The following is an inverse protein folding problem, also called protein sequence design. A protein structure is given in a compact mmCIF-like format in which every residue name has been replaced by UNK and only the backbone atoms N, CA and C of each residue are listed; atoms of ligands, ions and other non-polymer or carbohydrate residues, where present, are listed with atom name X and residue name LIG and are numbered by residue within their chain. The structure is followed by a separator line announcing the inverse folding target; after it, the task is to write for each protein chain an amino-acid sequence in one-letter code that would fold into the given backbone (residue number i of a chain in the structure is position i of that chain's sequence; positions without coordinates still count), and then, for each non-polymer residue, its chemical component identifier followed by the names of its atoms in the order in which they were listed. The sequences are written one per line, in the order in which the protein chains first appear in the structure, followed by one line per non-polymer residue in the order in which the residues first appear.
data_IF_054266208023
#
_entry.id   IF_054266208023
#
_cell.length_a   1.000
_cell.length_b   1.000
_cell.length_c   1.000
_cell.angle_alpha   90.00
_cell.angle_beta   90.00
_cell.angle_gamma   90.00
#
_symmetry.space_group_name_H-M   'P 1'
#
loop_
_entity.id
_entity.type
_entity.pdbx_description
1 polymer ?
#
# COMPACT_ATOMS: atom_id res chain seq x y z
N UNK A 1 9.42 7.45 14.28
CA UNK A 1 8.92 7.85 13.31
C UNK A 1 9.90 9.07 13.70
N UNK A 2 10.34 9.55 12.77
CA UNK A 2 11.16 11.46 12.43
C UNK A 2 10.70 11.66 11.21
N UNK A 3 11.37 13.70 11.41
CA UNK A 3 10.40 14.51 11.01
C UNK A 3 10.31 14.32 9.85
N UNK A 4 11.54 13.96 8.78
CA UNK A 4 11.78 13.53 7.42
C UNK A 4 10.59 12.98 6.46
N UNK A 5 10.49 11.57 7.31
CA UNK A 5 8.83 10.63 6.85
C UNK A 5 7.85 11.26 7.11
N UNK A 6 7.56 12.12 8.22
CA UNK A 6 6.16 13.04 7.94
C UNK A 6 6.04 14.05 7.12
N UNK A 7 7.34 14.67 6.86
CA UNK A 7 7.32 16.00 5.63
C UNK A 7 7.17 14.88 4.25
N UNK A 8 7.36 14.19 4.28
CA UNK A 8 7.31 12.83 2.82
C UNK A 8 5.65 12.67 2.96
N UNK A 9 5.04 12.15 3.90
CA UNK A 9 4.21 11.69 4.16
C UNK A 9 2.57 12.68 3.61
N UNK A 10 3.26 13.89 4.44
CA UNK A 10 2.42 15.06 4.24
C UNK A 10 2.18 15.60 2.83
N UNK A 11 3.31 15.37 2.17
CA UNK A 11 3.65 15.98 0.82
C UNK A 11 2.70 14.74 -0.32
N UNK A 12 2.84 13.77 0.02
CA UNK A 12 2.15 12.43 -0.19
C UNK A 12 0.71 12.73 -0.22
N UNK A 13 0.45 13.14 0.82
CA UNK A 13 -1.32 13.76 1.49
C UNK A 13 -1.87 15.09 -0.04
N UNK A 14 -0.74 15.79 -0.09
CA UNK A 14 -1.01 16.77 -0.38
C UNK A 14 -0.95 16.96 -1.96
N UNK A 15 -0.13 16.24 -2.54
CA UNK A 15 0.21 16.20 -3.88
C UNK A 15 -1.20 14.46 -4.87
N UNK A 16 -1.52 13.77 -3.80
CA UNK A 16 -2.06 12.89 -5.04
C UNK A 16 -3.35 13.23 -3.77
N UNK A 17 -3.75 13.31 -2.86
CA UNK A 17 -5.20 12.80 -2.24
C UNK A 17 -6.15 14.05 -2.67
N UNK A 18 -7.45 14.01 -2.93
CA UNK A 18 -8.30 15.32 -2.77
C UNK A 18 -9.48 15.05 -1.61
N UNK A 19 -8.84 15.76 -0.47
CA UNK A 19 -9.87 16.24 0.41
C UNK A 19 -11.09 16.12 0.30
N UNK A 20 -11.72 16.42 -0.58
CA UNK A 20 -12.99 17.05 -0.51
C UNK A 20 -13.56 15.30 -1.21
N UNK A 21 -13.18 13.89 -1.51
CA UNK A 21 -13.33 12.69 -1.82
C UNK A 21 -13.26 11.87 0.49
N UNK A 22 -14.44 11.39 0.30
CA UNK A 22 -14.63 10.45 1.18
C UNK A 22 -13.49 9.28 0.88
N UNK A 23 -12.43 8.64 1.76
CA UNK A 23 -11.26 8.02 1.85
C UNK A 23 -11.25 7.20 3.08
N UNK A 24 -11.35 5.81 3.14
CA UNK A 24 -10.88 4.72 3.67
C UNK A 24 -9.26 4.79 3.74
N UNK A 25 -8.46 5.06 4.78
CA UNK A 25 -7.04 4.71 4.98
C UNK A 25 -6.64 3.74 6.15
N UNK A 26 -5.86 3.38 5.45
CA UNK A 26 -5.36 2.20 6.53
C UNK A 26 -3.28 2.65 6.74
N UNK A 27 -3.02 2.54 7.85
CA UNK A 27 -1.99 3.24 8.06
C UNK A 27 -1.16 1.67 8.82
N UNK A 28 -0.15 0.72 8.21
CA UNK A 28 0.51 -0.17 8.06
C UNK A 28 1.39 -0.08 9.14
N UNK A 29 1.60 -0.69 10.29
CA UNK A 29 2.73 -0.33 11.45
C UNK A 29 2.67 0.61 11.78
N UNK A 30 1.35 0.93 12.46
CA UNK A 30 0.66 2.54 13.04
C UNK A 30 1.18 2.42 14.56
N UNK A 31 1.65 1.45 15.26
CA UNK A 31 1.71 1.05 16.92
C UNK A 31 2.77 2.83 17.12
N UNK A 32 2.44 3.25 17.72
CA UNK A 32 3.08 4.90 18.27
C UNK A 32 3.58 4.23 19.96
N UNK A 33 4.32 3.52 20.14
CA UNK A 33 5.03 3.02 21.09
C UNK A 33 5.61 4.10 22.32
N UNK A 34 5.89 5.78 21.78
CA UNK A 34 6.29 6.89 22.54
C UNK A 34 4.91 8.06 22.50
N UNK A 35 4.10 7.96 21.93
CA UNK A 35 3.16 8.64 21.86
C UNK A 35 3.15 10.49 21.91
N UNK A 36 2.86 10.51 20.39
CA UNK A 36 2.82 11.23 19.62
C UNK A 36 3.52 11.13 17.99
N UNK A 37 4.13 10.37 17.83
CA UNK A 37 4.93 10.38 16.12
C UNK A 37 3.93 9.49 15.79
N UNK A 38 2.83 9.40 15.39
CA UNK A 38 2.22 8.11 13.93
C UNK A 38 1.65 9.58 13.01
N UNK A 39 1.08 9.01 11.88
CA UNK A 39 0.40 10.03 11.06
C UNK A 39 -0.72 10.27 11.19
N UNK A 40 -1.80 10.06 12.11
CA UNK A 40 -3.38 9.70 12.04
C UNK A 40 -3.79 11.77 11.78
N UNK A 41 -2.76 12.79 12.66
CA UNK A 41 -3.03 13.95 12.38
C UNK A 41 -2.86 14.86 11.19
N UNK A 42 -2.25 14.09 10.28
CA UNK A 42 -2.01 14.00 8.96
C UNK A 42 -3.15 13.76 7.99
N UNK A 43 -3.95 12.98 8.27
CA UNK A 43 -4.83 12.19 7.73
C UNK A 43 -6.67 12.62 8.23
N UNK A 44 -6.08 13.92 9.19
CA UNK A 44 -7.36 13.64 9.94
C UNK A 44 -8.26 14.89 9.20
N UNK A 45 -8.77 14.53 8.00
CA UNK A 45 -9.63 15.06 7.23
C UNK A 45 -10.94 14.72 7.38
N UNK A 46 -12.01 15.47 8.05
CA UNK A 46 -13.62 15.30 8.05
C UNK A 46 -14.16 14.08 7.20
N UNK A 47 -13.80 14.00 6.02
CA UNK A 47 -14.44 13.13 5.06
C UNK A 47 -13.57 11.58 5.06
N UNK A 48 -12.44 11.68 6.25
CA UNK A 48 -11.41 10.42 5.88
C UNK A 48 -11.71 9.75 7.41
N UNK A 49 -11.61 8.41 6.96
CA UNK A 49 -11.55 7.50 8.06
C UNK A 49 -10.06 7.17 8.18
N UNK A 50 -9.67 7.40 9.33
CA UNK A 50 -8.16 6.37 9.41
C UNK A 50 -8.36 5.08 10.20
N UNK A 51 -7.47 4.32 9.79
CA UNK A 51 -7.43 3.25 10.50
C UNK A 51 -5.80 2.42 11.01
N UNK A 52 -5.55 1.97 11.92
CA UNK A 52 -4.06 1.77 12.48
C UNK A 52 -4.11 0.13 12.66
N UNK A 53 -3.60 -0.53 11.89
CA UNK A 53 -2.75 -1.46 12.20
C UNK A 53 -1.58 -1.95 12.15
N UNK A 54 -1.70 -2.92 13.36
CA UNK A 54 -0.30 -3.51 13.87
C UNK A 54 -0.51 -4.76 14.09
N UNK A 55 0.96 -6.00 14.61
CA UNK A 55 1.00 -7.09 15.10
C UNK A 55 0.61 -6.82 16.84
N UNK A 56 0.69 -5.41 17.65
CA UNK A 56 0.77 -5.39 18.92
C UNK A 56 0.08 -4.59 18.90
N UNK A 57 -0.81 -5.14 20.10
CA UNK A 57 -1.81 -3.92 20.70
C UNK A 57 -1.53 -2.57 21.11
N UNK A 58 -2.17 -1.55 21.07
CA UNK A 58 -1.17 -0.29 21.63
C UNK A 58 -1.98 1.03 20.96
N UNK A 59 -1.30 2.18 21.56
CA UNK A 59 -1.51 3.29 21.14
C UNK A 59 -1.19 3.57 19.11
N UNK A 60 -3.01 3.94 18.83
CA UNK A 60 -2.60 4.30 17.35
C UNK A 60 -3.25 3.09 16.46
N UNK A 61 -3.72 1.94 16.97
CA UNK A 61 -4.10 0.64 16.59
C UNK A 61 -5.42 0.42 17.09
N UNK A 62 -6.14 0.15 15.73
CA UNK A 62 -7.34 -0.13 15.67
C UNK A 62 -7.69 -1.66 15.42
N UNK A 63 -6.58 -1.99 14.80
CA UNK A 63 -6.96 -3.72 14.12
C UNK A 63 -5.36 -4.29 14.46
N UNK A 64 -5.49 -5.02 15.48
CA UNK A 64 -4.56 -6.23 15.43
C UNK A 64 -4.49 -7.74 15.11
N UNK A 65 -3.45 -7.26 14.19
CA UNK A 65 -3.25 -8.62 13.80
C UNK A 65 -2.93 -9.84 14.00
N UNK A 66 -2.87 -11.22 13.36
CA UNK A 66 -2.11 -12.28 14.29
C UNK A 66 -0.86 -12.78 13.82
N UNK A 67 -0.93 -12.53 11.85
CA UNK A 67 0.28 -13.11 11.10
C UNK A 67 0.37 -11.54 10.28
N UNK A 68 1.81 -10.93 10.77
CA UNK A 68 1.85 -9.62 9.92
C UNK A 68 2.32 -9.94 8.06
N UNK A 69 1.87 -11.02 8.03
CA UNK A 69 2.37 -11.48 6.19
C UNK A 69 1.04 -12.02 6.00
N UNK A 70 -0.25 -12.23 6.59
CA UNK A 70 -1.50 -12.66 6.21
C UNK A 70 -2.59 -11.66 7.07
N UNK A 71 -3.23 -11.05 6.46
CA UNK A 71 -4.36 -9.94 7.18
C UNK A 71 -5.52 -10.55 7.26
N UNK A 72 -6.04 -12.34 8.17
CA UNK A 72 -7.61 -12.47 8.11
C UNK A 72 -8.51 -11.59 8.92
N UNK A 73 -7.83 -10.45 9.53
CA UNK A 73 -9.08 -9.59 9.94
C UNK A 73 -9.23 -8.34 9.07
N UNK A 74 -8.75 -8.49 8.09
CA UNK A 74 -9.38 -6.91 6.64
C UNK A 74 -9.39 -7.80 6.10
N UNK A 75 -10.73 -7.67 4.90
CA UNK A 75 -11.27 -7.98 3.58
C UNK A 75 -10.37 -7.46 2.53
N UNK A 76 -10.94 -7.85 1.27
CA UNK A 76 -9.94 -7.49 0.01
C UNK A 76 -10.55 -6.56 -0.11
N UNK A 77 -9.77 -5.19 -0.73
CA UNK A 77 -10.57 -3.86 -1.58
C UNK A 77 -11.39 -3.08 -0.50
N UNK A 78 -10.55 -2.85 0.64
CA UNK A 78 -11.32 -2.12 1.54
C UNK A 78 -11.00 -0.77 1.68
N UNK A 79 -10.00 -0.54 1.63
CA UNK A 79 -9.06 1.00 1.66
C UNK A 79 -9.04 1.81 0.64
N UNK A 80 -9.27 3.33 0.67
CA UNK A 80 -8.18 3.50 -0.42
C UNK A 80 -7.39 4.01 -0.76
N UNK A 81 -6.92 4.09 0.49
CA UNK A 81 -5.19 4.43 0.41
C UNK A 81 -4.78 3.60 1.82
N UNK A 82 -3.16 3.23 1.59
CA UNK A 82 -2.38 2.27 2.51
C UNK A 82 -1.28 3.31 2.37
N UNK A 83 -1.03 3.24 4.06
CA UNK A 83 0.43 3.99 3.91
C UNK A 83 1.47 3.16 4.93
N UNK A 84 2.26 3.34 5.05
CA UNK A 84 3.25 3.25 5.91
C UNK A 84 4.45 3.44 6.26
N UNK A 85 4.92 3.35 7.31
CA UNK A 85 6.48 4.04 7.39
C UNK A 85 7.38 3.50 8.67
N UNK A 86 8.06 3.52 8.38
CA UNK A 86 9.65 3.08 9.19
C UNK A 86 9.38 1.44 10.10
N UNK A 87 8.31 0.55 8.99
CA UNK A 87 8.75 -0.66 9.30
C UNK A 87 8.96 -1.91 8.21
N UNK A 88 8.89 -1.32 7.02
CA UNK A 88 9.53 -2.62 6.23
C UNK A 88 11.08 -2.71 5.92
N UNK A 89 12.02 -2.07 6.51
CA UNK A 89 12.87 -2.36 7.40
C UNK A 89 13.56 -3.30 8.37
N UNK A 90 12.25 -3.59 9.09
CA UNK A 90 12.07 -4.73 9.63
C UNK A 90 11.02 -5.85 9.60
N UNK A 91 10.23 -6.27 8.56
CA UNK A 91 9.87 -7.08 7.84
C UNK A 91 11.12 -8.02 7.28
N UNK A 92 11.04 -9.05 7.70
CA UNK A 92 11.91 -10.13 7.21
C UNK A 92 11.60 -10.80 5.37
N UNK A 93 9.96 -10.86 5.41
CA UNK A 93 9.31 -11.11 3.84
C UNK A 93 8.26 -9.69 3.67
N UNK A 94 9.19 -8.61 3.27
CA UNK A 94 8.01 -7.58 3.43
C UNK A 94 7.64 -7.95 2.09
N UNK A 95 8.01 -8.44 0.69
CA UNK A 95 7.02 -8.62 -0.19
C UNK A 95 5.43 -9.82 0.27
N UNK A 96 5.67 -10.29 1.41
CA UNK A 96 4.53 -11.26 1.67
C UNK A 96 3.15 -9.88 2.12
N UNK A 97 3.93 -8.60 2.87
CA UNK A 97 2.89 -7.76 3.48
C UNK A 97 2.57 -6.89 2.19
N UNK A 98 3.97 -6.84 1.20
CA UNK A 98 3.10 -5.68 0.09
C UNK A 98 2.07 -6.56 -0.69
N UNK A 99 1.81 -7.99 -0.66
CA UNK A 99 0.72 -8.58 -1.44
C UNK A 99 -0.33 -8.50 -0.18
N UNK A 100 -0.38 -8.63 0.65
CA UNK A 100 -1.49 -7.93 1.60
C UNK A 100 -1.90 -6.61 1.70
N UNK A 101 -1.36 -5.51 1.40
CA UNK A 101 -1.37 -4.19 1.16
C UNK A 101 -2.39 -4.06 -0.48
N UNK A 102 -1.90 -4.48 -1.09
CA UNK A 102 -2.50 -4.72 -2.49
C UNK A 102 -3.34 -5.56 -2.49
N UNK A 103 -4.03 -6.66 -1.38
CA UNK A 103 -5.00 -6.74 -1.66
C UNK A 103 -6.18 -6.27 -0.77
N UNK A 104 -6.16 -5.86 -0.16
CA UNK A 104 -6.47 -4.57 1.14
C UNK A 104 -7.05 -3.25 0.37
N UNK A 105 -6.65 -2.82 -0.93
CA UNK A 105 -6.51 -2.01 -1.44
C UNK A 105 -7.23 -1.79 -2.58
N UNK A 106 -8.19 -1.40 -2.91
CA UNK A 106 -9.64 -0.82 -3.95
C UNK A 106 -9.14 -0.55 -4.95
N UNK A 107 -9.63 -0.66 -6.20
CA UNK A 107 -9.23 -0.57 -7.39
C UNK A 107 -9.26 0.98 -7.70
N UNK A 108 -8.33 1.73 -8.48
CA UNK A 108 -8.17 3.19 -8.19
C UNK A 108 -7.44 3.63 -6.72
N UNK A 109 -6.69 2.73 -5.50
CA UNK A 109 -6.42 3.58 -4.40
C UNK A 109 -5.10 3.90 -4.54
N UNK A 110 -4.59 4.52 -3.72
CA UNK A 110 -2.81 4.72 -3.69
C UNK A 110 -2.40 3.98 -2.54
N UNK A 111 -1.01 3.96 -2.60
CA UNK A 111 -0.19 3.37 -1.66
C UNK A 111 1.12 4.38 -1.57
N UNK A 112 1.77 4.49 -0.29
CA UNK A 112 2.46 4.94 0.15
C UNK A 112 3.52 4.52 1.29
N UNK A 113 4.81 3.88 0.74
CA UNK A 113 5.89 3.81 1.70
C UNK A 113 7.25 4.48 1.60
N UNK A 114 7.20 4.94 3.11
CA UNK A 114 8.32 5.53 3.36
C UNK A 114 9.44 4.37 4.47
N UNK A 115 10.48 3.82 3.85
CA UNK A 115 11.77 3.31 4.37
C UNK A 115 12.95 3.62 4.78
N UNK A 116 14.25 3.16 5.61
CA UNK A 116 15.25 3.94 5.53
C UNK A 116 16.05 3.49 4.32
N UNK A 117 16.98 4.08 3.61
CA UNK A 117 17.82 3.66 2.69
C UNK A 117 19.34 3.97 3.07
N UNK A 118 19.57 4.35 4.35
CA UNK A 118 20.93 4.17 4.72
C UNK A 118 20.68 3.94 6.64
N UNK A 119 21.42 4.60 7.26
CA UNK A 119 21.66 4.51 8.90
C UNK A 119 22.00 2.79 9.66
N UNK A 120 22.00 3.31 10.78
CA UNK A 120 22.70 2.39 11.55
C UNK A 120 21.75 1.24 11.92
N UNK A 121 21.73 0.31 12.30
CA UNK A 121 21.09 -0.80 12.97
C UNK A 121 20.52 -0.71 14.31
N UNK A 122 19.27 -0.67 14.18
CA UNK A 122 18.16 0.03 14.83
C UNK A 122 16.85 -1.00 15.56
N UNK A 123 16.58 -0.49 15.87
CA UNK A 123 14.96 -1.21 16.24
C UNK A 123 14.78 -2.25 17.81
N UNK A 124 16.14 -2.20 18.56
CA UNK A 124 15.94 -2.59 19.54
C UNK A 124 16.10 -4.49 19.54
N UNK A 125 15.01 -5.00 19.93
CA UNK A 125 14.60 -6.57 20.02
C UNK A 125 14.03 -6.86 18.33
N UNK A 126 13.61 -6.04 17.91
CA UNK A 126 12.70 -6.02 16.29
C UNK A 126 14.17 -6.38 15.63
N UNK A 127 13.74 -7.22 14.04
CA UNK A 127 14.49 -7.46 13.27
C UNK A 127 14.64 -6.35 12.50
N UNK A 128 16.21 -6.01 11.82
CA UNK A 128 16.57 -5.13 11.54
C UNK A 128 17.58 -5.61 9.78
N UNK A 129 16.32 -5.83 8.80
CA UNK A 129 16.61 -6.71 7.24
C UNK A 129 17.35 -5.95 6.09
N UNK A 130 16.57 -4.78 6.07
CA UNK A 130 16.89 -3.84 4.88
C UNK A 130 17.11 -2.73 5.09
N UNK A 131 17.87 -1.86 3.79
CA UNK A 131 17.88 -0.59 3.95
C UNK A 131 17.26 -0.37 1.92
N UNK A 132 16.22 0.52 1.61
CA UNK A 132 15.75 0.53 0.62
C UNK A 132 16.22 1.22 -0.25
N UNK A 133 16.32 1.29 -1.68
CA UNK A 133 16.61 2.32 -2.66
C UNK A 133 15.38 1.82 -3.48
N UNK A 134 15.89 3.39 -4.49
CA UNK A 134 14.56 3.38 -5.31
C UNK A 134 14.37 2.50 -5.94
N UNK A 135 15.33 1.56 -6.53
CA UNK A 135 14.84 0.22 -7.48
C UNK A 135 14.58 -0.77 -6.99
N UNK A 136 14.72 -0.93 -5.46
CA UNK A 136 14.04 -1.81 -4.59
C UNK A 136 12.60 -1.54 -4.34
N UNK A 137 12.28 -0.12 -4.34
CA UNK A 137 11.06 0.02 -3.96
C UNK A 137 9.73 -0.13 -5.62
N UNK A 138 10.88 0.05 -6.45
CA UNK A 138 10.22 0.31 -7.83
C UNK A 138 9.81 -1.48 -8.01
N UNK A 139 10.67 -2.61 -7.73
CA UNK A 139 10.84 -3.70 -8.01
C UNK A 139 9.62 -4.75 -6.61
N UNK A 140 9.08 -3.56 -5.96
CA UNK A 140 8.55 -4.03 -4.68
C UNK A 140 7.09 -3.85 -5.34
N UNK A 141 6.68 -2.54 -6.06
CA UNK A 141 6.14 -2.51 -6.23
C UNK A 141 4.84 -2.94 -7.49
N UNK A 142 6.20 -3.32 -8.12
CA UNK A 142 5.97 -4.42 -9.47
C UNK A 142 5.77 -5.72 -8.99
N UNK A 143 6.07 -6.29 -8.04
CA UNK A 143 6.08 -7.54 -7.65
C UNK A 143 4.23 -8.21 -7.71
N UNK A 144 3.31 -7.09 -7.19
CA UNK A 144 2.11 -7.13 -6.82
C UNK A 144 1.41 -6.05 -7.98
N UNK A 145 1.97 -5.72 -8.76
CA UNK A 145 1.60 -5.32 -9.98
C UNK A 145 1.02 -3.75 -9.75
N UNK A 146 1.47 -3.11 -9.08
CA UNK A 146 1.45 -1.90 -8.90
C UNK A 146 1.69 -0.89 -9.81
N UNK A 147 1.50 0.23 -10.38
CA UNK A 147 1.90 1.52 -11.04
C UNK A 147 2.73 2.38 -10.44
N UNK A 148 4.07 2.07 -10.29
CA UNK A 148 4.72 3.17 -9.62
C UNK A 148 4.40 5.11 -9.98
N UNK A 149 4.18 5.62 -9.28
CA UNK A 149 4.25 7.16 -9.59
C UNK A 149 5.06 8.06 -9.58
N UNK A 150 5.81 7.50 -8.16
CA UNK A 150 6.88 8.21 -7.53
C UNK A 150 7.24 6.95 -6.48
N UNK A 151 9.26 6.94 -7.37
CA UNK A 151 9.91 6.25 -6.22
C UNK A 151 11.06 7.51 -6.08
N UNK A 152 11.67 7.61 -4.75
CA UNK A 152 13.00 8.72 -4.49
C UNK A 152 13.66 7.86 -3.26
N UNK A 153 15.01 8.39 -3.01
CA UNK A 153 15.81 8.70 -2.29
C UNK A 153 16.36 9.74 -2.08
N UNK A 154 16.30 10.26 -0.48
CA UNK A 154 16.35 11.66 0.02
C UNK A 154 17.42 11.67 0.36
N UNK A 155 18.55 12.22 -0.49
CA UNK A 155 19.65 12.54 -0.38
C UNK A 155 20.35 13.85 -0.05
N UNK A 156 19.19 14.89 0.43
CA UNK A 156 19.89 16.13 1.41
C UNK A 156 20.50 15.93 2.83
N UNK A 157 21.57 16.41 2.91
CA UNK A 157 22.26 16.77 4.57
C UNK A 157 20.95 16.33 5.82
N UNK A 158 20.29 17.29 5.59
CA UNK A 158 19.02 17.32 6.69
C UNK A 158 18.41 15.64 7.22
N UNK A 159 18.26 14.77 5.61
CA UNK A 159 17.57 13.63 5.75
C UNK A 159 18.41 12.50 6.43
N UNK A 160 19.62 13.02 7.54
CA UNK A 160 20.51 12.06 7.47
C UNK A 160 19.99 11.41 9.15
N UNK A 161 20.72 10.66 9.89
CA UNK A 161 21.13 9.46 9.23
C UNK A 161 20.36 8.63 8.21
N UNK A 162 19.15 8.84 7.78
CA UNK A 162 17.89 7.59 7.74
C UNK A 162 17.76 7.78 6.03
N UNK A 163 18.21 8.71 5.11
CA UNK A 163 17.93 8.97 4.07
C UNK A 163 16.65 8.47 3.06
N UNK A 164 15.65 9.05 3.69
CA UNK A 164 14.31 7.94 3.75
C UNK A 164 13.91 7.21 2.11
N UNK A 165 13.56 6.63 1.81
CA UNK A 165 13.21 6.11 0.50
C UNK A 165 11.67 6.03 0.57
N UNK A 166 10.84 6.58 -0.37
CA UNK A 166 9.36 6.86 -0.04
C UNK A 166 9.31 6.33 -1.71
N UNK A 167 8.31 5.59 -1.69
CA UNK A 167 7.74 4.79 -2.84
C UNK A 167 5.61 5.73 -2.68
N UNK A 168 5.54 6.37 -4.12
CA UNK A 168 3.89 6.28 -4.47
C UNK A 168 3.83 5.33 -5.59
N UNK A 169 2.86 4.26 -5.13
CA UNK A 169 1.89 3.52 -6.38
C UNK A 169 0.28 3.51 -6.17
N UNK A 170 0.12 3.15 -7.33
CA UNK A 170 -1.93 3.26 -7.31
C UNK A 170 -1.89 1.50 -7.70
N UNK A 171 -3.00 1.54 -7.45
CA UNK A 171 -3.20 0.16 -8.10
C UNK A 171 -4.51 0.42 -9.10
N UNK A 172 -4.35 -0.34 -10.35
CA UNK A 172 -4.77 0.35 -11.56
C UNK A 172 -6.53 0.02 -10.83
N UNK A 173 -7.39 0.95 -11.84
CA UNK A 173 -8.62 0.70 -11.89
C UNK A 173 -9.61 0.30 -13.11
N UNK A 174 -8.82 -1.18 -13.39
CA UNK A 174 -9.71 -1.99 -14.81
C UNK A 174 -10.52 -1.53 -15.38
N UNK A 175 -11.79 -0.90 -14.32
CA UNK A 175 -13.28 -0.14 -15.05
C UNK A 175 -12.80 0.66 -15.80
N UNK A 176 -11.72 1.17 -15.73
CA UNK A 176 -11.43 2.37 -16.55
C UNK A 176 -10.45 2.45 -17.38
N UNK A 177 -9.54 1.35 -17.96
CA UNK A 177 -9.41 1.01 -19.14
C UNK A 177 -10.11 0.76 -20.09
N UNK A 178 -10.39 0.99 -21.08
CA UNK A 178 -10.86 0.59 -22.44
C UNK A 178 -10.54 -0.92 -22.90
N UNK A 179 -9.69 -2.31 -21.97
CA UNK A 179 -9.14 -3.07 -21.45
C UNK A 179 -10.09 -4.20 -21.95
N UNK A 180 -11.06 -3.69 -20.68
CA UNK A 180 -12.31 -4.79 -19.68
C UNK A 180 -13.43 -4.41 -20.64
N UNK A 181 -13.31 -3.48 -21.34
CA UNK A 181 -14.66 -3.75 -22.51
C UNK A 181 -14.16 -4.00 -23.85
N UNK A 182 -13.53 -4.07 -23.90
CA UNK A 182 -12.23 -5.22 -25.13
C UNK A 182 -12.50 -6.95 -24.50
N UNK A 183 -12.00 -7.12 -23.48
CA UNK A 183 -11.91 -8.30 -22.72
C UNK A 183 -13.52 -9.05 -22.56
N UNK A 184 -14.52 -8.13 -22.12
CA UNK A 184 -16.07 -8.24 -22.18
C UNK A 184 -16.27 -8.87 -23.31
N UNK A 185 -16.35 -7.93 -24.40
CA UNK A 185 -16.97 -8.09 -25.85
C UNK A 185 -16.26 -9.40 -26.48
N UNK A 186 -14.70 -9.52 -25.69
CA UNK A 186 -14.71 -11.13 -26.10
C UNK A 186 -14.69 -12.22 -25.41
N UNK A 187 -14.98 -12.16 -24.71
CA UNK A 187 -16.01 -13.23 -23.40
C UNK A 187 -17.28 -13.52 -24.20
N UNK A 188 -18.24 -12.37 -24.63
CA UNK A 188 -19.37 -12.61 -24.70
C UNK A 188 -19.06 -13.43 -26.21
N UNK A 189 -18.46 -13.40 -26.85
CA UNK A 189 -18.29 -13.72 -28.13
C UNK A 189 -17.69 -15.05 -28.36
N UNK A 190 -17.10 -15.41 -27.30
CA UNK A 190 -16.96 -16.68 -27.15
C UNK A 190 -17.89 -17.92 -26.87
N UNK A 191 -18.43 -17.09 -25.51
CA UNK A 191 -19.89 -17.95 -25.26
C UNK A 191 -20.84 -18.15 -26.02
N UNK A 192 -21.33 -16.78 -27.31
CA UNK A 192 -22.17 -16.82 -28.53
C UNK A 192 -21.40 -18.39 -29.08
N UNK A 193 -19.99 -18.63 -29.14
CA UNK A 193 -19.93 -19.50 -30.29
C UNK A 193 -19.76 -20.91 -29.72
N UNK A 194 -19.73 -20.94 -28.28
CA UNK A 194 -20.02 -21.87 -27.44
C UNK A 194 -21.50 -22.98 -27.89
N UNK A 195 -22.26 -21.98 -27.62
CA UNK A 195 -23.73 -22.27 -27.60
C UNK A 195 -23.97 -22.61 -29.14
N UNK A 196 -23.60 -21.73 -30.24
CA UNK A 196 -23.82 -21.84 -31.30
C UNK A 196 -23.09 -23.83 -31.44
N UNK A 197 -22.18 -24.31 -31.43
CA UNK A 197 -21.40 -25.38 -30.93
C UNK A 197 -22.19 -26.37 -30.14
N UNK A 198 -22.29 -25.57 -29.30
CA UNK A 198 -23.77 -26.65 -28.22
C UNK A 198 -24.88 -26.86 -28.91
N UNK A 199 -25.49 -26.47 -29.69
CA UNK A 199 -27.03 -26.58 -30.55
C UNK A 199 -26.52 -27.36 -31.47
N UNK A 200 -25.43 -27.22 -32.32
CA UNK A 200 -25.12 -28.02 -33.55
C UNK A 200 -24.93 -29.46 -32.96
N UNK A 201 -24.52 -29.75 -32.09
CA UNK A 201 -24.35 -31.04 -30.91
C UNK A 201 -25.51 -31.67 -30.84
N UNK A 202 -26.66 -30.75 -30.53
CA UNK A 202 -27.27 -31.41 -29.74
C UNK A 202 -28.76 -31.39 -30.76
N UNK A 203 -28.35 -31.35 -32.11
CA UNK A 203 -29.34 -31.49 -33.07
C UNK A 203 -28.78 -32.90 -34.13
N UNK A 204 -27.73 -33.60 -33.57
CA UNK A 204 -27.31 -34.83 -34.20
C UNK A 204 -27.93 -35.64 -33.03
#
# INVERSE_FOLDING_TARGET
MHKNSRDKMEWFKNTYLNVDNKLDILDVGSLDGKGNYNYSDIFDEKNWTYTGLDYQAGNNVDIVVTDIYNWFEVDDNTYDVVISGQIFEHLEFFWLTMSQIERVLRPGGFVCIIAPSAGPKHGGNMPNCYRFYEDGLRAMAKYVDLEVLHASVDNREEAKPWYDACLVAHKADLLKTGETEELENRINNLEGKLDSILDALNKK
#
